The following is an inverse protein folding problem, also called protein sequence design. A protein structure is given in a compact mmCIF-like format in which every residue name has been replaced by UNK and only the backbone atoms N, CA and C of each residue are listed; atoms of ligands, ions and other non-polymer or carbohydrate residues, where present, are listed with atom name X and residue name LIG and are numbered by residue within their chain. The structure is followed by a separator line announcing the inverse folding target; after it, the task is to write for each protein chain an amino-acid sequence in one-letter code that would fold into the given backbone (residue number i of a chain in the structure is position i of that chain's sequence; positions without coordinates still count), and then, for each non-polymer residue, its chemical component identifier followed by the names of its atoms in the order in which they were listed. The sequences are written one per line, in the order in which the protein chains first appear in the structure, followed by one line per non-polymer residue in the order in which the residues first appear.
data_IF_944118073564
#
_entry.id   IF_944118073564
#
_cell.length_a   1.000
_cell.length_b   1.000
_cell.length_c   1.000
_cell.angle_alpha   90.00
_cell.angle_beta   90.00
_cell.angle_gamma   90.00
#
_symmetry.space_group_name_H-M   'P 1'
#
loop_
_entity.id
_entity.type
_entity.pdbx_description
1 polymer ?
#
# COMPACT_ATOMS: atom_id res chain seq x y z
N UNK A 1 12.03 17.00 17.00
CA UNK A 1 10.42 17.17 16.70
C UNK A 1 10.55 15.65 17.18
N UNK A 2 9.21 15.44 18.17
CA UNK A 2 8.69 13.95 18.91
C UNK A 2 8.14 13.35 17.70
N UNK A 3 8.83 12.20 16.97
CA UNK A 3 8.61 11.51 15.75
C UNK A 3 7.44 10.66 16.18
N UNK A 4 7.32 10.19 17.66
CA UNK A 4 5.87 9.50 18.03
C UNK A 4 4.82 10.14 17.80
N UNK A 5 4.56 11.68 17.62
CA UNK A 5 3.26 12.72 17.55
C UNK A 5 3.31 12.66 15.98
N UNK A 6 4.37 13.15 15.50
CA UNK A 6 4.05 13.67 13.94
C UNK A 6 3.74 12.61 12.86
N UNK A 7 4.50 11.09 13.44
CA UNK A 7 4.04 9.59 12.71
C UNK A 7 2.36 9.59 12.07
N UNK A 8 1.43 9.74 13.52
CA UNK A 8 0.25 9.30 13.55
C UNK A 8 -0.48 10.33 12.22
N UNK A 9 0.13 11.85 12.62
CA UNK A 9 -0.63 12.60 11.89
C UNK A 9 -0.37 12.19 10.50
N UNK A 10 1.03 12.47 10.09
CA UNK A 10 1.01 11.92 9.00
C UNK A 10 0.44 11.42 8.00
N UNK A 11 0.53 9.88 8.85
CA UNK A 11 -0.54 8.37 8.20
C UNK A 11 -1.53 8.91 8.07
N UNK A 12 -2.71 8.72 9.31
CA UNK A 12 -4.03 9.53 9.11
C UNK A 12 -4.06 10.87 8.01
N UNK A 13 -3.53 11.61 7.16
CA UNK A 13 -3.61 12.70 6.91
C UNK A 13 -3.57 11.82 5.55
N UNK A 14 -1.82 11.71 5.02
CA UNK A 14 -2.09 10.63 3.70
C UNK A 14 -2.68 9.39 3.37
N UNK A 15 -3.36 8.85 4.53
CA UNK A 15 -4.70 8.18 4.14
C UNK A 15 -6.21 8.46 4.24
N UNK A 16 -6.16 9.55 4.55
CA UNK A 16 -7.69 10.35 4.49
C UNK A 16 -7.39 11.01 2.35
N UNK A 17 -6.03 11.62 2.76
CA UNK A 17 -6.05 11.85 0.81
C UNK A 17 -5.87 10.85 0.12
N UNK A 18 -5.79 9.66 0.20
CA UNK A 18 -5.60 8.12 -0.58
C UNK A 18 -7.03 8.00 -0.60
N UNK A 19 -7.97 8.05 0.46
CA UNK A 19 -9.43 7.25 0.09
C UNK A 19 -10.43 8.66 -0.61
N UNK A 20 -10.19 9.99 -0.10
CA UNK A 20 -10.96 10.94 -0.96
C UNK A 20 -10.52 10.84 -2.33
N UNK A 21 -8.80 10.76 -2.47
CA UNK A 21 -8.51 10.85 -4.21
C UNK A 21 -9.22 9.32 -4.80
N UNK A 22 -9.43 8.22 -3.89
CA UNK A 22 -9.78 7.45 -4.49
C UNK A 22 -11.51 7.07 -5.03
N UNK A 23 -12.26 7.67 -3.83
CA UNK A 23 -13.41 8.19 -4.70
C UNK A 23 -13.95 8.99 -5.60
N UNK A 24 -13.26 9.74 -5.71
CA UNK A 24 -13.07 10.45 -6.86
C UNK A 24 -12.11 10.59 -8.14
N UNK A 25 -11.33 9.08 -7.80
CA UNK A 25 -10.53 9.33 -9.06
C UNK A 25 -11.45 9.01 -10.62
N UNK A 26 -12.22 8.11 -10.50
CA UNK A 26 -13.20 7.69 -11.94
C UNK A 26 -13.26 9.10 -12.46
N UNK A 27 -13.49 10.39 -12.00
CA UNK A 27 -14.25 11.16 -12.42
C UNK A 27 -13.24 12.53 -12.54
N UNK A 28 -12.01 12.43 -12.01
CA UNK A 28 -11.31 13.37 -11.93
C UNK A 28 -9.25 12.90 -11.73
N UNK A 29 -9.09 13.45 -13.48
CA UNK A 29 -7.94 13.01 -13.29
C UNK A 29 -6.81 13.28 -12.15
N UNK A 30 -6.89 14.36 -11.46
CA UNK A 30 -6.53 15.34 -10.72
C UNK A 30 -5.98 14.37 -9.33
N UNK A 31 -7.59 13.99 -9.33
CA UNK A 31 -7.67 12.96 -7.82
C UNK A 31 -6.75 11.88 -8.07
N UNK A 32 -6.94 11.05 -9.38
CA UNK A 32 -6.08 10.00 -9.38
C UNK A 32 -4.83 10.22 -9.19
N UNK A 33 -4.27 11.50 -9.54
CA UNK A 33 -2.55 11.44 -9.58
C UNK A 33 -2.11 12.08 -8.03
N UNK A 34 -3.05 12.92 -7.93
CA UNK A 34 -2.82 13.11 -6.63
C UNK A 34 -3.08 11.64 -5.38
N UNK A 35 -4.09 10.98 -5.41
CA UNK A 35 -3.87 9.64 -4.89
C UNK A 35 -3.24 8.29 -4.99
N UNK A 36 -2.47 8.45 -6.42
CA UNK A 36 -1.11 7.67 -6.68
C UNK A 36 0.47 8.45 -5.44
N UNK A 37 0.12 9.22 -5.74
CA UNK A 37 1.28 10.18 -5.19
C UNK A 37 1.02 10.12 -3.55
N UNK A 38 -0.39 10.49 -3.06
CA UNK A 38 -0.28 10.26 -1.30
C UNK A 38 -0.24 8.64 -1.43
N UNK A 39 -0.16 7.40 -2.03
CA UNK A 39 -0.20 5.90 -1.76
C UNK A 39 1.61 5.82 -1.84
N UNK A 40 2.30 6.77 -3.26
CA UNK A 40 3.65 6.69 -3.04
C UNK A 40 4.16 7.11 -1.75
N UNK A 41 3.71 7.90 -1.35
CA UNK A 41 4.24 9.24 0.09
C UNK A 41 4.14 8.56 1.15
N UNK A 42 3.05 7.85 1.50
CA UNK A 42 2.93 6.82 2.58
C UNK A 42 3.08 5.75 2.62
N UNK A 43 3.66 5.06 1.78
CA UNK A 43 4.40 3.58 1.61
C UNK A 43 5.83 3.90 1.59
N UNK A 44 6.54 4.99 1.22
CA UNK A 44 7.64 5.20 0.92
C UNK A 44 8.42 5.97 2.34
N UNK A 45 7.74 6.98 2.42
CA UNK A 45 8.27 8.07 4.06
C UNK A 45 7.08 7.44 5.28
N UNK A 46 6.50 7.05 5.52
CA UNK A 46 5.68 7.05 6.08
C UNK A 46 5.67 5.35 6.63
N UNK A 47 5.70 4.53 6.15
CA UNK A 47 5.69 3.02 6.22
C UNK A 47 7.62 3.17 6.31
N UNK A 48 8.31 2.67 5.06
CA UNK A 48 9.58 1.80 5.11
C UNK A 48 10.48 3.46 5.20
N UNK A 49 10.23 4.27 5.72
CA UNK A 49 10.92 5.18 6.13
C UNK A 49 11.22 5.46 7.63
N UNK A 50 9.40 5.18 8.30
CA UNK A 50 9.80 4.88 9.83
C UNK A 50 10.01 3.44 10.30
N UNK A 51 9.77 2.48 9.60
CA UNK A 51 9.99 1.04 10.33
C UNK A 51 11.52 0.95 9.94
N UNK A 52 12.20 1.88 8.89
CA UNK A 52 13.90 1.84 9.16
C UNK A 52 14.38 2.65 10.19
N UNK A 53 13.80 3.53 10.62
CA UNK A 53 14.17 4.22 11.70
C UNK A 53 13.56 3.71 13.07
N UNK A 54 12.62 2.96 13.15
CA UNK A 54 12.42 1.86 14.08
C UNK A 54 13.58 1.05 14.23
N UNK A 55 13.59 0.29 13.27
CA UNK A 55 14.74 -1.23 13.11
C UNK A 55 15.89 0.03 13.34
N UNK A 56 16.48 0.79 12.95
CA UNK A 56 18.35 1.45 13.31
C UNK A 56 18.19 1.79 14.40
N UNK A 57 16.76 2.20 15.38
CA UNK A 57 17.20 2.43 16.85
C UNK A 57 17.36 0.83 17.88
N UNK A 58 16.99 -0.26 17.34
CA UNK A 58 17.00 -1.51 17.82
C UNK A 58 15.41 -1.95 18.27
N UNK A 59 14.65 -1.43 17.66
CA UNK A 59 13.30 -1.42 18.15
C UNK A 59 13.04 -3.48 17.97
N UNK A 60 12.03 -3.87 18.89
CA UNK A 60 12.35 -5.64 18.32
C UNK A 60 11.20 -6.38 17.72
N UNK A 61 10.04 -5.13 17.61
CA UNK A 61 8.70 -5.49 17.16
C UNK A 61 8.13 -6.77 18.17
N UNK A 62 8.18 -7.05 19.55
CA UNK A 62 7.86 -7.89 20.05
C UNK A 62 6.17 -7.80 20.23
N UNK A 63 5.92 -6.18 20.63
CA UNK A 63 4.44 -6.08 20.77
C UNK A 63 3.47 -6.14 19.46
N UNK A 64 4.23 -5.75 18.66
CA UNK A 64 3.24 -5.77 16.81
C UNK A 64 2.21 -6.84 17.00
N UNK A 65 2.36 -7.76 17.23
CA UNK A 65 1.57 -8.86 17.43
C UNK A 65 0.60 -9.18 18.97
N UNK A 66 0.50 -8.35 19.58
CA UNK A 66 0.36 -8.52 21.15
C UNK A 66 -1.62 -8.40 21.01
N UNK A 67 -1.97 -7.66 19.77
CA UNK A 67 -3.47 -7.67 19.24
C UNK A 67 -4.38 -8.49 18.45
N UNK A 68 -2.95 -9.83 17.76
CA UNK A 68 -3.43 -10.46 17.03
C UNK A 68 -4.59 -11.48 17.32
N UNK A 69 -5.83 -11.61 16.11
CA UNK A 69 -7.07 -12.27 16.04
C UNK A 69 -7.15 -13.73 16.80
N UNK A 70 -5.55 -14.21 16.32
CA UNK A 70 -5.82 -15.88 16.92
C UNK A 70 -4.38 -15.78 17.49
N UNK A 71 -4.13 -17.08 18.49
CA UNK A 71 -3.06 -17.30 19.12
C UNK A 71 -1.89 -17.62 18.14
N UNK A 72 -2.35 -18.54 17.28
CA UNK A 72 -1.71 -19.01 15.77
C UNK A 72 -0.94 -17.53 15.06
N UNK A 73 -1.27 -16.30 15.31
CA UNK A 73 -0.57 -15.65 14.49
C UNK A 73 0.31 -14.95 15.39
N UNK A 74 -0.29 -14.61 16.59
CA UNK A 74 0.74 -14.32 17.76
C UNK A 74 1.73 -14.93 17.93
N UNK A 75 2.00 -16.59 18.06
CA UNK A 75 2.80 -17.46 18.48
C UNK A 75 3.87 -17.32 17.52
N UNK A 76 3.58 -17.42 16.16
CA UNK A 76 3.82 -17.58 14.94
C UNK A 76 4.87 -15.91 14.63
N UNK A 77 4.31 -15.26 15.06
CA UNK A 77 5.58 -13.85 15.15
C UNK A 77 6.26 -13.63 16.36
N UNK A 78 5.93 -14.36 17.33
CA UNK A 78 6.92 -14.49 18.62
C UNK A 78 7.95 -15.55 18.52
N UNK A 79 7.95 -16.45 17.46
CA UNK A 79 8.58 -17.52 17.33
C UNK A 79 9.56 -17.10 16.02
N UNK A 80 8.78 -16.65 15.44
CA UNK A 80 9.86 -16.68 13.53
C UNK A 80 10.34 -15.15 13.42
N UNK A 81 9.37 -14.44 13.89
CA UNK A 81 9.74 -12.75 13.44
C UNK A 81 10.70 -12.07 14.70
N UNK A 82 10.10 -12.26 15.45
CA UNK A 82 11.03 -11.45 16.20
C UNK A 82 12.31 -11.83 17.00
N UNK A 83 12.92 -13.52 16.51
CA UNK A 83 14.03 -13.64 16.81
C UNK A 83 14.80 -13.60 15.48
N UNK A 84 14.40 -13.47 14.91
CA UNK A 84 15.09 -12.66 13.25
C UNK A 84 14.34 -11.21 12.64
N UNK A 85 14.13 -10.18 13.04
CA UNK A 85 13.41 -9.14 13.57
C UNK A 85 13.74 -8.36 12.23
N UNK A 86 15.51 -7.98 11.50
CA UNK A 86 15.88 -7.31 11.16
C UNK A 86 16.03 -8.13 9.64
N UNK A 87 15.45 -9.87 9.21
CA UNK A 87 15.59 -9.69 8.17
C UNK A 87 13.98 -9.61 7.65
N UNK A 88 12.93 -9.79 8.79
CA UNK A 88 11.71 -9.78 8.38
C UNK A 88 10.91 -8.34 8.28
N UNK A 89 11.69 -7.40 8.90
CA UNK A 89 11.33 -6.08 8.96
C UNK A 89 12.02 -5.27 7.56
N UNK A 90 13.07 -5.96 7.59
CA UNK A 90 13.83 -5.48 6.40
C UNK A 90 13.35 -6.00 5.07
N UNK A 91 12.75 -6.96 4.82
CA UNK A 91 11.91 -7.36 3.41
C UNK A 91 10.68 -6.51 3.56
N UNK A 92 9.82 -6.40 4.82
CA UNK A 92 9.03 -5.51 4.80
C UNK A 92 9.38 -3.77 4.50
N UNK A 93 10.15 -3.23 4.76
CA UNK A 93 10.71 -2.18 4.16
C UNK A 93 10.65 -2.19 2.48
N UNK A 94 11.77 -3.02 2.11
CA UNK A 94 12.04 -3.35 0.84
C UNK A 94 10.90 -3.29 0.39
N UNK A 95 9.78 -4.22 0.74
CA UNK A 95 8.28 -4.35 -0.08
C UNK A 95 7.98 -2.85 -0.09
N UNK A 96 7.37 -2.15 1.07
CA UNK A 96 7.11 -1.04 1.19
C UNK A 96 7.55 -0.30 0.06
N UNK A 97 8.97 0.43 -0.34
CA UNK A 97 9.65 1.05 -1.28
C UNK A 97 9.97 0.37 -1.99
N UNK A 98 9.32 -0.25 -2.64
CA UNK A 98 9.51 -1.20 -4.10
C UNK A 98 7.54 -0.86 -4.38
N UNK A 99 6.81 -1.01 -3.57
CA UNK A 99 5.56 -1.06 -4.09
C UNK A 99 5.19 0.57 -4.19
N UNK A 100 5.99 0.96 -3.33
CA UNK A 100 5.68 2.87 -3.23
C UNK A 100 6.14 3.84 -4.14
N UNK A 101 7.54 2.74 -4.99
CA UNK A 101 7.69 3.34 -5.93
C UNK A 101 7.17 2.94 -7.27
N UNK A 102 6.74 1.38 -7.48
CA UNK A 102 5.99 1.21 -8.58
C UNK A 102 4.80 1.39 -8.98
N UNK A 103 4.08 2.13 -7.80
CA UNK A 103 3.39 2.84 -8.00
C UNK A 103 2.77 4.13 -8.70
N UNK A 104 3.87 4.38 -8.93
CA UNK A 104 4.04 6.18 -10.14
C UNK A 104 4.44 5.43 -11.15
N UNK A 105 4.54 4.13 -11.23
CA UNK A 105 5.15 3.91 -12.58
C UNK A 105 3.95 3.33 -13.58
N UNK A 106 3.80 3.89 -14.72
CA UNK A 106 2.57 3.72 -15.66
C UNK A 106 2.48 2.43 -16.01
N UNK A 107 1.28 2.11 -16.25
CA UNK A 107 1.20 0.50 -16.84
C UNK A 107 1.47 -0.85 -16.30
N UNK A 108 1.55 -1.87 -16.53
CA UNK A 108 2.06 -3.53 -15.22
C UNK A 108 2.57 -3.20 -14.16
N UNK A 109 3.65 -2.34 -13.73
CA UNK A 109 3.93 -2.00 -12.00
C UNK A 109 3.57 -1.24 -11.44
N UNK A 110 2.67 -0.36 -12.25
CA UNK A 110 1.37 -0.02 -11.14
C UNK A 110 0.62 -0.68 -10.48
N UNK A 111 -0.22 -1.61 -10.99
CA UNK A 111 -1.19 -2.88 -11.01
C UNK A 111 -0.61 -3.36 -10.01
N UNK A 112 0.74 -3.88 -10.18
CA UNK A 112 1.45 -5.14 -9.68
C UNK A 112 1.23 -4.61 -8.12
N UNK A 113 1.76 -2.97 -8.31
CA UNK A 113 1.54 -2.41 -7.05
C UNK A 113 0.19 -2.68 -6.35
N UNK A 114 -0.22 -2.18 -6.66
CA UNK A 114 -1.89 -1.48 -6.07
C UNK A 114 -2.65 -2.87 -5.33
N UNK A 115 -2.05 -4.14 -6.30
CA UNK A 115 -2.95 -5.14 -5.94
C UNK A 115 -1.93 -6.18 -4.79
N UNK A 116 -0.69 -5.37 -4.88
CA UNK A 116 0.20 -6.36 -3.59
C UNK A 116 -0.67 -5.14 -2.52
N UNK A 117 -0.02 -3.77 -2.52
CA UNK A 117 -0.25 -3.02 -1.16
C UNK A 117 -2.17 -3.44 -0.80
N UNK A 118 -3.18 -3.81 -1.79
CA UNK A 118 -4.35 -4.21 -1.35
C UNK A 118 -3.99 -5.57 -0.34
N UNK A 119 -3.38 -6.93 -0.96
CA UNK A 119 -2.84 -8.17 -0.15
C UNK A 119 -2.45 -7.30 1.06
N UNK A 120 -1.53 -6.64 1.08
CA UNK A 120 -1.00 -5.91 2.46
C UNK A 120 -1.62 -5.71 3.53
N UNK A 121 -2.71 -4.98 3.32
CA UNK A 121 -3.61 -4.51 3.80
C UNK A 121 -4.78 -5.45 4.38
N UNK A 122 -4.88 -6.40 3.73
CA UNK A 122 -5.99 -7.60 3.67
C UNK A 122 -5.02 -8.60 4.87
N UNK A 123 -3.78 -8.51 4.80
CA UNK A 123 -2.95 -9.59 5.70
C UNK A 123 -2.77 -8.77 7.33
N UNK A 124 -2.54 -7.62 6.85
CA UNK A 124 -2.71 -6.59 8.39
C UNK A 124 -3.94 -7.08 9.07
N UNK A 125 -4.77 -7.52 8.50
CA UNK A 125 -6.12 -7.47 9.72
C UNK A 125 -6.11 -8.59 10.25
N UNK A 126 -5.09 -9.20 10.21
CA UNK A 126 -4.86 -10.91 10.69
C UNK A 126 -4.11 -10.32 12.32
N UNK A 127 -3.48 -9.32 12.17
CA UNK A 127 -3.23 -8.29 13.54
C UNK A 127 -3.86 -7.62 14.34
N UNK A 128 -5.36 -8.14 14.34
CA UNK A 128 -6.08 -6.83 15.28
C UNK A 128 -6.94 -6.81 14.66
N UNK A 129 -8.18 -6.56 15.38
CA UNK A 129 -9.78 -6.05 14.97
C UNK A 129 -9.37 -4.15 14.70
N UNK A 130 -8.39 -3.90 15.74
CA UNK A 130 -7.83 -2.50 14.95
C UNK A 130 -7.68 -1.95 13.64
N UNK A 131 -7.17 -2.88 13.06
CA UNK A 131 -6.30 -2.89 12.11
C UNK A 131 -7.74 -2.52 10.62
N UNK A 132 -9.01 -3.33 11.43
CA UNK A 132 -10.45 -2.87 10.35
C UNK A 132 -10.61 -1.39 9.78
N UNK A 133 -10.43 -0.85 10.86
CA UNK A 133 -10.49 0.41 10.70
C UNK A 133 -9.61 1.28 9.75
N UNK A 134 -7.97 1.03 9.30
CA UNK A 134 -7.66 1.52 8.46
C UNK A 134 -7.56 0.69 7.21
N UNK A 135 -7.57 -0.61 7.31
CA UNK A 135 -6.76 -1.36 6.22
C UNK A 135 -8.34 -1.72 5.49
N UNK A 136 -9.92 -1.49 5.70
CA UNK A 136 -10.50 -1.80 5.17
C UNK A 136 -10.66 -0.46 4.08
N UNK A 137 -10.84 0.42 4.54
CA UNK A 137 -11.14 1.72 3.56
C UNK A 137 -9.84 2.25 2.81
N UNK A 138 -8.66 1.57 3.44
CA UNK A 138 -7.33 1.92 2.48
C UNK A 138 -7.27 0.36 1.30
N UNK A 139 -7.89 -0.67 1.95
CA UNK A 139 -8.04 -1.51 0.72
C UNK A 139 -8.65 -0.88 -0.46
N UNK A 140 -10.15 -0.45 -0.02
CA UNK A 140 -11.24 -0.05 -0.92
C UNK A 140 -10.52 1.25 -2.12
N UNK A 141 -10.03 1.98 -1.28
CA UNK A 141 -9.22 3.14 -1.61
C UNK A 141 -8.81 2.57 -3.24
N UNK A 142 -7.46 1.61 -3.09
CA UNK A 142 -6.38 0.84 -3.76
C UNK A 142 -7.53 0.39 -4.45
N UNK A 143 -8.23 -0.29 -4.33
CA UNK A 143 -9.00 -0.75 -5.63
C UNK A 143 -10.27 0.14 -6.30
N UNK A 144 -10.25 0.94 -5.95
CA UNK A 144 -11.16 1.83 -6.96
C UNK A 144 -10.00 2.88 -7.71
N UNK A 145 -8.76 3.00 -7.22
CA UNK A 145 -7.66 3.33 -8.23
C UNK A 145 -7.07 2.10 -9.06
N UNK A 146 -6.74 1.03 -8.70
CA UNK A 146 -6.60 -0.08 -9.75
C UNK A 146 -7.76 -0.32 -10.62
N UNK A 147 -8.96 -0.32 -10.15
CA UNK A 147 -9.89 -0.15 -11.22
C UNK A 147 -10.09 1.12 -12.61
N UNK A 148 -9.64 1.91 -12.00
CA UNK A 148 -9.09 3.34 -12.63
C UNK A 148 -8.34 3.56 -14.08
N UNK A 149 -7.03 2.47 -12.72
CA UNK A 149 -6.04 2.34 -14.09
C UNK A 149 -6.42 1.14 -14.76
N UNK A 150 -6.75 0.08 -14.63
CA UNK A 150 -7.31 -1.35 -15.39
C UNK A 150 -7.93 -0.48 -16.58
N UNK A 151 -8.85 0.23 -15.92
CA UNK A 151 -10.05 0.89 -17.58
C UNK A 151 -9.41 1.46 -18.66
N UNK A 152 -8.37 2.10 -18.37
CA UNK A 152 -7.51 3.36 -18.54
C UNK A 152 -6.36 2.63 -19.67
N UNK A 153 -5.74 1.21 -19.25
CA UNK A 153 -4.98 0.15 -20.07
C UNK A 153 -6.05 0.03 -20.79
N UNK A 154 -7.18 -0.90 -20.84
CA UNK A 154 -8.42 -1.40 -21.21
C UNK A 154 -8.59 -0.46 -22.79
N UNK A 155 -8.35 0.63 -22.89
CA UNK A 155 -8.95 1.42 -23.96
C UNK A 155 -7.60 1.76 -24.76
N UNK A 156 -6.53 2.28 -24.00
CA UNK A 156 -5.67 2.26 -24.92
C UNK A 156 -4.89 1.31 -25.66
N UNK A 157 -5.28 0.07 -25.12
CA UNK A 157 -4.98 -1.50 -26.08
C UNK A 157 -5.90 -1.25 -27.07
N UNK A 158 -7.75 -1.14 -26.64
CA UNK A 158 -8.93 -0.98 -27.50
C UNK A 158 -8.10 0.48 -28.96
N UNK A 159 -7.39 1.33 -28.37
CA UNK A 159 -7.28 2.54 -30.05
C UNK A 159 -6.11 2.25 -30.23
N UNK A 160 -5.06 1.32 -30.17
CA UNK A 160 -3.58 0.47 -30.30
C UNK A 160 -4.13 -0.09 -31.50
N UNK A 161 -5.45 -1.05 -30.90
CA UNK A 161 -5.31 -2.06 -32.21
C UNK A 161 -6.65 -2.38 -33.60
N UNK A 162 -7.65 -0.51 -33.37
CA UNK A 162 -7.83 -0.09 -34.61
C UNK A 162 -7.13 0.29 -35.61
N UNK A 163 -7.42 1.06 -36.42
CA UNK A 163 -7.99 0.74 -37.94
C UNK A 163 -7.22 -0.51 -38.37
N UNK A 164 -6.04 -0.95 -37.99
CA UNK A 164 -4.96 -1.49 -38.48
C UNK A 164 -5.90 -3.19 -39.20
N UNK A 165 -6.89 -3.79 -38.95
CA UNK A 165 -7.25 -4.65 -39.48
C UNK A 165 -8.36 -4.14 -40.60
N UNK A 166 -8.41 -2.97 -40.73
CA UNK A 166 -9.30 -2.24 -42.10
C UNK A 166 -9.08 -2.64 -43.28
N UNK A 167 -7.70 -2.82 -43.57
CA UNK A 167 -6.96 -2.41 -44.19
C UNK A 167 -6.54 -3.41 -45.22
N UNK A 168 -6.59 -4.77 -45.13
CA UNK A 168 -6.24 -6.18 -45.32
C UNK A 168 -7.23 -7.42 -46.04
N UNK A 169 -8.80 -6.11 -46.10
CA UNK A 169 -9.62 -7.04 -46.62
C UNK A 169 -9.93 -6.80 -48.30
#
# INVERSE_FOLDING_TARGET
MDVGRVLPVVWVGLGTIVVVSGLAAAHSRRAYTVGLSAVSVLWVVAGAGANGYFLARGDDYAGFAGGASTSFVRETWESVVVPHHTLFIGLLIAFEATAGVLVLIEGRPREAALVALIAFNVALIAFGWGFLVWSVPMAMALGLLLRVERARRHHGRTVLQGPARAAVG
#
